data_IF_818465075473
#
_entry.id   IF_818465075473
#
_cell.length_a   1.000
_cell.length_b   1.000
_cell.length_c   1.000
_cell.angle_alpha   90.00
_cell.angle_beta   90.00
_cell.angle_gamma   90.00
#
_symmetry.space_group_name_H-M   'P 1'
#
loop_
_entity.id
_entity.type
_entity.pdbx_description
1 polymer ?
#
# COMPACT_ATOMS: atom_id res chain seq x y z
N UNK A 1 3.88 -27.16 -10.05
CA UNK A 1 2.04 -27.25 -10.00
C UNK A 1 1.21 -26.89 -8.46
N UNK A 2 0.16 -27.06 -8.66
CA UNK A 2 -0.64 -26.72 -7.40
C UNK A 2 -1.48 -28.11 -6.45
N UNK A 3 -1.31 -27.90 -4.91
CA UNK A 3 -1.85 -29.09 -4.49
C UNK A 3 -3.44 -29.20 -4.73
N UNK A 4 -4.13 -28.51 -5.33
CA UNK A 4 -5.41 -28.05 -5.04
C UNK A 4 -6.32 -27.87 -3.82
N UNK A 5 -5.27 -27.24 -2.81
CA UNK A 5 -5.53 -26.70 -1.51
C UNK A 5 -5.19 -25.49 -1.12
N UNK A 6 -4.15 -25.12 -2.31
CA UNK A 6 -4.01 -23.67 -1.84
C UNK A 6 -2.26 -23.33 -1.94
N UNK A 7 -1.88 -24.67 -1.97
CA UNK A 7 -0.43 -24.99 -1.68
C UNK A 7 0.42 -24.70 -3.76
N UNK A 8 1.38 -24.18 -3.54
CA UNK A 8 2.01 -24.17 -5.20
C UNK A 8 3.57 -24.84 -4.77
N UNK A 9 3.70 -25.84 -5.42
CA UNK A 9 4.91 -26.53 -6.04
C UNK A 9 5.87 -25.09 -6.39
N UNK A 10 7.14 -25.14 -5.50
CA UNK A 10 8.16 -24.23 -5.60
C UNK A 10 9.51 -24.89 -6.01
N UNK A 11 9.97 -24.07 -6.79
CA UNK A 11 11.26 -24.67 -6.93
C UNK A 11 12.44 -23.65 -7.15
N UNK A 12 12.90 -23.86 -5.94
CA UNK A 12 14.61 -22.78 -6.02
C UNK A 12 15.22 -22.77 -7.00
N UNK A 13 15.91 -23.41 -7.24
CA UNK A 13 16.46 -23.51 -8.58
C UNK A 13 17.82 -23.90 -8.14
N UNK A 14 18.00 -24.68 -6.58
CA UNK A 14 19.13 -24.95 -5.72
C UNK A 14 19.22 -26.41 -5.87
N UNK A 15 18.76 -27.17 -7.12
CA UNK A 15 19.05 -28.82 -7.59
C UNK A 15 18.41 -29.85 -7.01
N UNK A 16 16.89 -28.71 -6.87
CA UNK A 16 15.85 -29.42 -5.67
C UNK A 16 15.86 -29.66 -4.29
N UNK A 17 16.60 -28.69 -3.85
CA UNK A 17 16.85 -28.89 -1.98
C UNK A 17 15.85 -27.71 -1.84
N UNK A 18 15.14 -28.46 -0.89
CA UNK A 18 14.14 -27.30 -0.12
C UNK A 18 13.21 -27.03 -1.39
N UNK A 19 12.82 -27.47 -2.84
CA UNK A 19 12.01 -27.90 -3.21
C UNK A 19 10.39 -28.69 -2.32
N UNK A 20 9.13 -28.00 -2.69
CA UNK A 20 7.84 -28.41 -1.50
C UNK A 20 6.75 -27.15 -2.32
N UNK A 21 6.05 -27.65 -1.51
CA UNK A 21 4.84 -27.32 -1.62
C UNK A 21 4.85 -25.85 -0.64
N UNK A 22 4.31 -25.01 -1.26
CA UNK A 22 4.08 -23.48 -0.05
C UNK A 22 2.66 -23.19 -0.54
N UNK A 23 2.48 -22.09 0.46
CA UNK A 23 1.64 -21.18 0.44
C UNK A 23 2.67 -19.92 -0.34
N UNK A 24 2.10 -18.99 -1.29
CA UNK A 24 2.55 -17.51 -1.80
C UNK A 24 2.97 -16.86 -1.02
N UNK A 25 1.86 -16.94 -0.12
CA UNK A 25 1.85 -15.60 1.26
C UNK A 25 3.10 -15.87 2.52
N UNK A 26 3.30 -17.58 2.53
CA UNK A 26 4.44 -17.33 3.32
C UNK A 26 5.82 -18.36 2.73
N UNK A 27 6.76 -17.59 1.71
CA UNK A 27 7.34 -18.22 1.17
C UNK A 27 8.86 -18.67 2.15
N UNK A 28 8.62 -19.18 3.14
CA UNK A 28 9.89 -19.60 3.67
C UNK A 28 10.53 -20.16 3.60
N UNK A 29 11.74 -20.37 2.98
CA UNK A 29 12.62 -21.77 3.04
C UNK A 29 13.47 -22.19 3.79
N UNK A 30 13.53 -21.22 5.18
CA UNK A 30 14.54 -21.24 6.10
C UNK A 30 13.53 -22.14 7.57
N UNK A 31 12.99 -22.75 7.06
CA UNK A 31 12.33 -23.75 8.44
C UNK A 31 13.64 -24.94 8.05
N UNK A 32 14.39 -24.87 7.01
CA UNK A 32 15.00 -26.28 6.16
C UNK A 32 16.44 -25.67 6.39
N UNK A 33 17.05 -24.61 6.53
CA UNK A 33 18.59 -24.22 6.82
C UNK A 33 19.53 -24.07 5.51
N UNK A 34 18.46 -23.85 4.44
CA UNK A 34 19.38 -23.17 2.32
C UNK A 34 18.85 -21.92 2.52
N UNK A 35 19.73 -21.26 2.72
CA UNK A 35 19.89 -19.80 2.05
C UNK A 35 20.29 -19.21 2.32
N UNK A 36 21.62 -18.61 1.96
CA UNK A 36 22.40 -16.63 2.78
C UNK A 36 21.65 -15.51 1.42
N UNK A 37 20.45 -15.21 2.50
CA UNK A 37 19.85 -13.89 1.66
C UNK A 37 18.14 -13.86 1.75
N UNK A 38 17.70 -14.87 2.71
CA UNK A 38 16.29 -14.66 2.93
C UNK A 38 16.39 -13.88 4.56
N UNK A 39 15.96 -12.78 4.41
CA UNK A 39 15.34 -11.99 5.58
C UNK A 39 14.87 -12.84 6.71
N UNK A 40 14.46 -12.51 7.60
CA UNK A 40 13.85 -13.25 8.98
C UNK A 40 12.05 -13.73 8.50
N UNK A 41 11.93 -12.88 6.87
CA UNK A 41 10.74 -12.73 6.40
C UNK A 41 9.96 -13.35 5.37
N UNK A 42 10.85 -14.62 5.03
CA UNK A 42 10.61 -15.23 3.26
C UNK A 42 10.84 -14.50 2.36
N UNK A 43 10.83 -14.92 1.44
CA UNK A 43 10.79 -14.35 -0.17
C UNK A 43 8.75 -13.75 -0.54
N UNK A 44 8.33 -13.54 0.03
CA UNK A 44 7.00 -12.78 0.04
C UNK A 44 6.80 -11.08 -0.34
N UNK A 45 7.66 -10.94 -0.74
CA UNK A 45 8.16 -9.27 -1.49
C UNK A 45 8.61 -9.42 -2.98
N UNK A 46 7.93 -8.56 -3.50
CA UNK A 46 8.10 -8.39 -4.59
C UNK A 46 8.08 -9.80 -5.78
N UNK A 47 7.32 -10.58 -5.58
CA UNK A 47 7.00 -11.93 -6.34
C UNK A 47 6.09 -11.45 -7.11
N UNK A 48 6.95 -11.86 -8.81
CA UNK A 48 6.27 -11.77 -10.01
C UNK A 48 5.90 -13.22 -10.51
N UNK A 49 4.93 -13.16 -11.29
CA UNK A 49 4.62 -14.84 -11.62
C UNK A 49 4.18 -14.07 -13.03
N UNK A 50 4.79 -15.10 -14.10
CA UNK A 50 4.72 -15.29 -15.58
C UNK A 50 3.26 -16.32 -15.58
N UNK A 51 2.25 -15.69 -16.11
CA UNK A 51 0.87 -16.64 -16.17
C UNK A 51 0.70 -17.42 -17.54
N UNK A 52 0.08 -18.50 -17.85
CA UNK A 52 -0.23 -18.64 -19.30
C UNK A 52 0.97 -19.13 -20.15
N UNK A 53 2.27 -19.43 -19.62
CA UNK A 53 2.97 -20.65 -20.22
C UNK A 53 2.21 -21.81 -20.43
N UNK A 54 2.19 -21.92 -21.92
CA UNK A 54 1.77 -23.34 -22.39
C UNK A 54 2.31 -23.43 -23.53
N UNK A 55 2.56 -24.62 -23.69
CA UNK A 55 3.05 -25.85 -24.97
C UNK A 55 2.72 -24.42 -26.43
N UNK A 56 3.53 -24.13 -27.27
CA UNK A 56 2.83 -23.33 -28.50
C UNK A 56 2.15 -24.18 -29.28
N UNK A 57 0.55 -24.21 -29.35
CA UNK A 57 -0.31 -24.86 -30.05
C UNK A 57 -0.52 -24.89 -31.85
N UNK A 58 0.69 -23.98 -32.33
CA UNK A 58 -0.10 -23.12 -33.73
C UNK A 58 -0.86 -22.03 -33.49
N UNK A 59 -1.47 -21.94 -32.91
CA UNK A 59 -2.31 -20.49 -32.99
C UNK A 59 -1.94 -19.20 -32.69
N UNK A 60 -2.04 -18.16 -33.29
CA UNK A 60 -1.49 -16.91 -32.97
C UNK A 60 -3.08 -16.96 -31.93
N UNK A 61 -2.16 -16.68 -30.30
CA UNK A 61 -3.07 -16.47 -28.89
C UNK A 61 -3.69 -14.58 -29.22
N UNK A 62 -4.78 -14.44 -29.40
CA UNK A 62 -5.33 -12.94 -29.15
C UNK A 62 -4.68 -12.30 -28.01
N UNK A 63 -3.81 -11.29 -28.38
CA UNK A 63 -2.95 -10.88 -27.42
C UNK A 63 -4.15 -9.77 -26.43
N UNK A 64 -3.91 -10.28 -25.18
CA UNK A 64 -4.20 -10.56 -23.71
C UNK A 64 -4.53 -9.41 -24.03
N UNK A 65 -5.88 -8.54 -23.90
CA UNK A 65 -6.17 -7.44 -24.16
C UNK A 65 -5.08 -6.77 -22.73
N UNK A 66 -4.34 -5.87 -23.43
CA UNK A 66 -3.09 -5.17 -22.26
C UNK A 66 -3.77 -3.80 -22.15
N UNK A 67 -5.02 -4.28 -20.29
CA UNK A 67 -5.11 -2.86 -19.92
C UNK A 67 -3.73 -2.05 -19.85
N UNK A 68 -3.86 -0.79 -20.14
CA UNK A 68 -2.78 0.25 -19.81
C UNK A 68 -3.20 0.32 -18.40
N UNK A 69 -2.10 -0.35 -17.37
CA UNK A 69 -1.62 0.49 -16.15
C UNK A 69 -0.96 1.76 -15.90
N UNK A 70 -1.77 2.71 -15.83
CA UNK A 70 -1.67 4.18 -15.92
C UNK A 70 -1.46 3.81 -13.75
N UNK A 71 -0.17 4.42 -13.71
CA UNK A 71 0.07 4.47 -12.05
C UNK A 71 0.31 5.61 -11.63
N UNK A 72 0.47 5.90 -10.56
CA UNK A 72 0.35 7.19 -9.87
C UNK A 72 1.53 6.76 -9.03
N UNK A 73 2.64 7.77 -8.59
CA UNK A 73 3.72 7.53 -7.86
C UNK A 73 4.44 9.08 -7.10
N UNK A 74 4.75 8.59 -6.24
CA UNK A 74 5.19 10.03 -5.34
C UNK A 74 6.93 10.10 -6.40
N UNK A 75 7.02 10.64 -7.04
CA UNK A 75 8.22 11.41 -7.36
C UNK A 75 9.03 12.63 -7.28
N UNK A 76 10.63 12.08 -6.41
CA UNK A 76 10.88 13.84 -5.82
C UNK A 76 10.01 14.23 -4.62
N UNK A 77 8.84 13.59 -3.80
CA UNK A 77 8.26 14.13 -2.69
C UNK A 77 7.37 15.58 -3.56
N UNK A 78 7.45 15.41 -4.79
CA UNK A 78 6.45 16.27 -5.51
C UNK A 78 4.42 15.70 -5.23
N UNK A 79 4.51 14.31 -5.18
CA UNK A 79 2.81 14.11 -5.13
C UNK A 79 2.29 14.81 -3.58
N UNK A 80 1.40 15.38 -3.51
CA UNK A 80 0.34 15.60 -2.82
C UNK A 80 -0.74 16.66 -2.93
N UNK A 81 -1.10 17.11 -1.91
CA UNK A 81 -2.59 17.81 -2.19
C UNK A 81 -2.57 18.69 -0.39
N UNK A 82 -2.66 20.22 -1.05
CA UNK A 82 -2.51 21.39 -0.53
C UNK A 82 -3.70 21.94 -0.95
N UNK A 83 -4.55 21.95 0.81
CA UNK A 83 -5.79 22.64 1.21
C UNK A 83 -5.61 24.22 1.23
N UNK A 84 -6.58 24.32 0.24
CA UNK A 84 -6.44 26.44 0.30
C UNK A 84 -7.99 26.52 1.11
N UNK A 85 -9.13 25.56 1.37
CA UNK A 85 -9.78 25.64 2.38
C UNK A 85 -10.60 24.73 2.68
N UNK A 86 -10.68 24.56 4.19
CA UNK A 86 -10.72 23.58 4.92
C UNK A 86 -12.07 23.25 6.00
N UNK A 87 -12.68 24.26 5.72
CA UNK A 87 -14.08 24.50 6.19
C UNK A 87 -15.16 25.42 5.41
N UNK A 88 -16.36 24.68 6.03
CA UNK A 88 -17.62 25.58 5.36
C UNK A 88 -18.51 25.67 6.08
N UNK A 89 -19.49 26.63 6.01
CA UNK A 89 -20.87 27.08 6.69
C UNK A 89 -22.03 25.79 5.98
N UNK A 90 -22.09 25.23 5.06
CA UNK A 90 -23.20 24.85 4.64
C UNK A 90 -22.59 23.55 3.93
N UNK A 91 -23.46 22.25 4.05
CA UNK A 91 -22.95 20.96 3.92
C UNK A 91 -22.76 21.04 2.44
N UNK A 92 -23.20 21.69 1.50
CA UNK A 92 -23.19 22.36 -0.51
C UNK A 92 -21.97 23.13 -0.45
N UNK A 93 -21.38 23.46 -0.03
CA UNK A 93 -20.16 23.95 0.12
C UNK A 93 -19.01 23.55 0.27
N UNK A 94 -17.66 23.87 -1.33
CA UNK A 94 -16.78 23.05 -1.36
C UNK A 94 -15.74 23.34 -0.69
N UNK A 95 -14.72 22.12 -0.24
CA UNK A 95 -13.90 21.91 0.56
C UNK A 95 -12.98 22.65 -0.92
N UNK A 96 -11.66 23.30 -0.89
CA UNK A 96 -11.24 23.48 -1.79
C UNK A 96 -9.41 23.19 -2.19
N UNK A 97 -8.45 22.94 -2.58
CA UNK A 97 -7.45 22.25 -2.81
C UNK A 97 -6.80 21.93 -3.95
N UNK A 98 -5.23 22.61 -4.05
CA UNK A 98 -4.45 21.97 -5.23
C UNK A 98 -3.99 20.35 -5.23
N UNK A 99 -4.09 19.56 -5.97
CA UNK A 99 -3.35 18.25 -6.03
C UNK A 99 -2.08 17.99 -7.18
N UNK A 100 -1.16 17.38 -6.64
CA UNK A 100 -0.31 16.78 -8.03
C UNK A 100 0.26 15.35 -7.55
N UNK A 101 0.02 14.54 -8.92
CA UNK A 101 0.81 13.34 -8.56
C UNK A 101 1.80 13.04 -9.94
N UNK A 102 2.95 12.17 -9.76
CA UNK A 102 3.24 11.49 -10.72
C UNK A 102 2.54 10.54 -12.04
N UNK A 103 1.97 10.65 -12.78
CA UNK A 103 1.28 9.62 -14.01
C UNK A 103 2.35 8.43 -14.32
N UNK A 104 2.48 8.13 -14.67
CA UNK A 104 3.44 7.01 -15.26
C UNK A 104 2.75 5.54 -15.84
N UNK A 105 2.94 5.42 -17.24
CA UNK A 105 2.18 4.07 -17.96
C UNK A 105 3.19 3.29 -17.96
N UNK A 106 3.00 1.92 -16.96
CA UNK A 106 3.72 0.90 -17.26
C UNK A 106 3.08 -0.59 -17.93
N UNK A 107 2.19 0.25 -18.84
CA UNK A 107 1.76 -0.64 -19.86
C UNK A 107 2.37 -0.90 -21.53
N UNK A 108 2.40 -1.95 -21.59
CA UNK A 108 3.10 -1.95 -23.00
C UNK A 108 2.34 -1.29 -24.08
N UNK A 109 1.51 -0.43 -24.08
CA UNK A 109 0.29 0.42 -24.98
C UNK A 109 0.30 1.79 -24.51
N UNK A 110 0.48 2.85 -26.20
CA UNK A 110 0.92 4.23 -25.36
C UNK A 110 -0.43 4.51 -24.72
N UNK A 111 -0.42 5.72 -23.73
CA UNK A 111 -1.22 5.81 -23.24
C UNK A 111 -1.82 7.17 -23.50
N UNK A 112 -2.97 7.86 -24.19
CA UNK A 112 -3.59 8.84 -24.78
C UNK A 112 -5.19 9.19 -24.48
N UNK A 113 -4.80 10.45 -23.25
CA UNK A 113 -6.10 10.79 -22.33
C UNK A 113 -5.95 11.48 -21.34
N UNK A 114 -6.78 11.64 -20.46
CA UNK A 114 -7.37 12.28 -19.53
C UNK A 114 -6.86 12.09 -17.84
N UNK A 115 -6.43 12.91 -16.93
CA UNK A 115 -6.20 12.81 -15.67
C UNK A 115 -6.91 13.53 -14.89
N UNK A 116 -7.50 13.20 -13.69
CA UNK A 116 -8.14 14.17 -12.61
C UNK A 116 -8.41 13.45 -11.46
N UNK A 117 -8.82 13.92 -10.02
CA UNK A 117 -9.16 12.98 -9.33
C UNK A 117 -10.67 12.96 -9.04
N UNK A 118 -10.50 11.91 -8.37
CA UNK A 118 -11.96 11.50 -7.97
C UNK A 118 -12.08 10.68 -6.36
N UNK A 119 -13.65 10.45 -6.49
CA UNK A 119 -14.03 9.54 -5.18
C UNK A 119 -14.93 8.59 -5.75
N UNK A 120 -14.97 6.95 -4.91
CA UNK A 120 -15.55 5.99 -5.27
C UNK A 120 -17.03 6.33 -4.73
N UNK A 121 -18.19 6.17 -5.60
CA UNK A 121 -19.63 7.07 -4.85
C UNK A 121 -20.30 6.00 -5.76
N UNK A 122 -21.42 4.93 -5.01
CA UNK A 122 -22.15 3.61 -5.46
C UNK A 122 -21.37 2.86 -7.02
N UNK A 123 -20.48 2.66 -6.50
CA UNK A 123 -19.32 1.83 -7.74
C UNK A 123 -19.16 2.62 -8.91
N UNK A 124 -19.33 3.86 -8.54
CA UNK A 124 -18.90 4.63 -10.00
C UNK A 124 -17.51 5.60 -9.65
N UNK A 125 -17.14 5.95 -10.27
CA UNK A 125 -16.03 7.51 -10.30
C UNK A 125 -16.78 8.81 -10.02
N UNK A 126 -17.06 9.20 -9.13
CA UNK A 126 -17.36 11.01 -9.51
C UNK A 126 -16.04 11.94 -9.59
N UNK A 127 -15.68 12.84 -10.36
CA UNK A 127 -14.74 13.58 -10.26
C UNK A 127 -14.56 14.47 -8.99
N UNK A 128 -13.94 14.67 -8.35
CA UNK A 128 -13.57 16.04 -7.27
C UNK A 128 -12.74 17.05 -7.71
N UNK A 129 -12.04 16.96 -9.14
CA UNK A 129 -11.21 17.91 -9.35
C UNK A 129 -11.36 18.29 -10.90
N UNK A 130 -11.46 19.46 -11.45
CA UNK A 130 -10.82 19.48 -13.12
C UNK A 130 -10.40 18.45 -12.99
N UNK A 131 -10.03 18.49 -15.03
CA UNK A 131 -9.52 17.02 -14.97
C UNK A 131 -8.27 18.09 -16.58
N UNK A 132 -7.46 17.67 -16.76
CA UNK A 132 -6.61 18.03 -17.41
C UNK A 132 -6.52 16.55 -18.92
N UNK A 133 -6.24 17.23 -20.29
CA UNK A 133 -6.28 16.30 -21.48
C UNK A 133 -4.93 16.53 -22.33
N UNK A 134 -4.89 15.77 -22.96
CA UNK A 134 -4.05 15.75 -24.08
C UNK A 134 -2.57 15.41 -23.79
N UNK A 135 -2.54 14.52 -22.72
CA UNK A 135 -1.59 13.43 -22.22
C UNK A 135 -0.95 12.04 -23.32
N UNK A 136 0.25 12.46 -23.48
CA UNK A 136 0.57 11.22 -24.62
C UNK A 136 1.62 9.97 -23.52
N UNK A 137 1.98 9.41 -22.75
CA UNK A 137 2.09 8.87 -22.38
C UNK A 137 3.03 7.48 -23.08
N UNK A 138 3.96 7.16 -23.92
CA UNK A 138 4.58 6.22 -24.17
C UNK A 138 4.48 4.99 -23.65
N UNK A 139 4.44 3.65 -24.58
CA UNK A 139 4.63 2.56 -23.86
C UNK A 139 6.20 2.12 -22.98
N UNK A 140 5.76 1.48 -22.13
CA UNK A 140 7.14 0.96 -21.34
C UNK A 140 8.03 0.16 -22.58
N UNK A 141 9.15 0.11 -23.34
CA UNK A 141 9.97 -0.96 -23.57
C UNK A 141 10.07 -2.07 -23.58
N UNK A 142 10.23 -2.70 -24.41
CA UNK A 142 9.85 -4.27 -23.85
C UNK A 142 11.50 -4.77 -23.41
N UNK A 143 12.65 -3.59 -23.82
CA UNK A 143 13.90 -4.30 -23.29
C UNK A 143 14.50 -3.09 -22.61
N UNK A 144 14.09 -2.22 -22.29
CA UNK A 144 14.52 -0.73 -21.57
C UNK A 144 14.23 -1.24 -19.93
N UNK A 145 15.29 -1.31 -19.63
CA UNK A 145 15.17 -1.42 -17.55
C UNK A 145 14.49 0.36 -17.19
N UNK A 146 14.06 1.29 -17.85
CA UNK A 146 13.26 2.45 -17.32
C UNK A 146 11.97 2.30 -16.86
N UNK A 147 11.81 2.02 -15.84
CA UNK A 147 10.04 2.71 -15.16
C UNK A 147 9.63 3.57 -16.12
N UNK A 148 8.34 3.18 -16.68
CA UNK A 148 7.66 3.95 -17.76
C UNK A 148 7.85 5.50 -17.80
N UNK A 149 7.48 5.99 -18.68
CA UNK A 149 7.67 7.50 -19.26
C UNK A 149 6.65 8.12 -18.40
N UNK A 150 7.34 9.47 -17.57
CA UNK A 150 7.14 10.34 -16.36
C UNK A 150 6.24 11.09 -17.36
N UNK A 151 5.01 11.58 -17.43
CA UNK A 151 4.22 12.76 -18.09
C UNK A 151 4.47 13.59 -16.39
N UNK A 152 4.91 14.89 -17.06
CA UNK A 152 4.70 16.34 -16.22
C UNK A 152 3.75 15.76 -14.88
N UNK A 153 3.64 16.12 -13.91
CA UNK A 153 2.88 16.72 -13.03
C UNK A 153 1.73 17.58 -12.97
N UNK A 154 0.23 17.09 -13.39
CA UNK A 154 -0.54 18.01 -13.27
C UNK A 154 -0.89 18.63 -12.06
N UNK A 155 -0.77 19.70 -12.27
CA UNK A 155 -1.61 20.76 -11.20
C UNK A 155 -3.47 20.61 -11.03
N UNK A 156 -4.15 20.24 -10.32
CA UNK A 156 -5.40 20.06 -10.76
C UNK A 156 -5.80 20.82 -9.46
N UNK A 157 -6.98 21.06 -9.42
CA UNK A 157 -8.26 22.39 -8.74
C UNK A 157 -8.97 20.75 -8.41
N UNK A 158 -9.10 20.76 -7.18
CA UNK A 158 -10.18 20.11 -6.22
C UNK A 158 -10.94 21.09 -6.02
N UNK A 159 -12.52 20.90 -5.97
CA UNK A 159 -13.49 21.88 -5.65
C UNK A 159 -14.60 21.40 -5.33
N UNK A 160 -14.70 20.57 -4.09
CA UNK A 160 -15.83 19.81 -4.26
C UNK A 160 -16.33 19.57 -2.60
N UNK A 161 -17.82 19.75 -2.59
CA UNK A 161 -18.55 19.69 -1.40
C UNK A 161 -18.54 18.03 -0.73
N UNK A 162 -17.59 17.42 -0.31
CA UNK A 162 -17.50 16.08 0.11
C UNK A 162 -18.30 15.67 0.90
N UNK A 163 -18.74 14.72 1.27
CA UNK A 163 -19.92 13.83 1.88
C UNK A 163 -19.09 13.93 3.77
N UNK A 164 -19.98 14.08 4.39
CA UNK A 164 -19.54 13.59 6.11
C UNK A 164 -18.91 12.32 5.92
N UNK A 165 -17.72 11.91 6.96
CA UNK A 165 -17.36 11.32 6.58
C UNK A 165 -15.74 10.96 6.36
N UNK A 166 -15.28 9.48 6.22
CA UNK A 166 -14.05 9.20 5.73
C UNK A 166 -14.05 8.96 4.30
N UNK A 167 -13.32 10.22 2.82
CA UNK A 167 -13.58 10.26 1.96
C UNK A 167 -12.12 10.15 1.88
N UNK A 168 -11.73 8.94 0.66
CA UNK A 168 -10.61 8.81 -0.56
C UNK A 168 -10.75 9.28 -1.90
N UNK A 169 -9.22 9.74 -1.66
CA UNK A 169 -9.43 10.52 -3.14
C UNK A 169 -8.33 10.16 -4.41
N UNK A 170 -9.00 9.72 -5.36
CA UNK A 170 -7.74 8.79 -5.84
C UNK A 170 -7.55 9.51 -7.32
N UNK A 171 -5.89 9.49 -7.68
CA UNK A 171 -5.59 9.91 -8.76
C UNK A 171 -6.82 8.92 -10.58
N UNK A 172 -7.57 9.98 -11.19
CA UNK A 172 -7.79 8.38 -12.27
C UNK A 172 -7.70 8.83 -13.36
N UNK A 173 -7.78 8.32 -14.38
CA UNK A 173 -7.56 8.62 -15.70
C UNK A 173 -8.45 8.07 -16.55
N UNK A 174 -8.89 8.87 -17.59
CA UNK A 174 -9.68 8.46 -19.04
C UNK A 174 -9.18 8.37 -20.52
N UNK A 175 -9.61 7.61 -21.37
CA UNK A 175 -9.59 7.68 -22.92
C UNK A 175 -10.83 8.59 -23.83
N UNK A 176 -11.49 9.21 -22.48
CA UNK A 176 -12.80 9.42 -23.04
C UNK A 176 -13.60 10.63 -22.83
N UNK A 177 -12.91 10.90 -21.01
CA UNK A 177 -13.55 12.01 -19.90
C UNK A 177 -15.07 11.55 -19.71
N UNK A 178 -15.64 10.09 -19.94
CA UNK A 178 -17.02 9.59 -19.57
C UNK A 178 -16.68 8.02 -18.46
N UNK A 179 -15.41 7.58 -18.95
CA UNK A 179 -15.43 5.93 -18.06
C UNK A 179 -14.10 6.27 -17.58
N UNK A 180 -13.86 6.58 -16.28
CA UNK A 180 -12.93 7.14 -15.10
C UNK A 180 -12.31 5.48 -14.48
N UNK A 181 -11.09 5.51 -14.40
CA UNK A 181 -10.38 4.54 -13.90
C UNK A 181 -9.58 4.63 -12.60
N UNK A 182 -9.22 4.17 -11.66
CA UNK A 182 -8.52 4.60 -10.77
C UNK A 182 -7.19 4.11 -11.13
N UNK A 183 -6.15 5.14 -10.90
CA UNK A 183 -4.54 4.56 -10.56
C UNK A 183 -3.89 2.98 -9.47
N UNK A 184 -3.46 2.52 -10.35
CA UNK A 184 -2.75 1.81 -9.49
C UNK A 184 -1.34 2.87 -8.34
N UNK A 185 -1.11 2.33 -7.40
CA UNK A 185 -0.03 2.95 -6.66
C UNK A 185 1.22 2.54 -6.59
N UNK A 186 2.40 3.64 -6.59
CA UNK A 186 3.60 2.87 -6.41
C UNK A 186 4.04 4.11 -5.15
N UNK A 187 5.20 3.79 -4.11
CA UNK A 187 5.93 3.96 -3.08
C UNK A 187 4.31 5.12 -2.47
N UNK A 188 3.02 5.37 -3.01
CA UNK A 188 2.38 6.44 -2.34
C UNK A 188 0.91 5.59 -2.43
N UNK A 189 0.00 6.64 -1.56
CA UNK A 189 -1.13 6.47 -1.42
C UNK A 189 -2.40 6.82 -1.99
N UNK A 190 -3.62 6.66 -2.25
CA UNK A 190 -4.73 7.82 -2.65
C UNK A 190 -5.21 8.51 -1.01
N UNK A 191 -5.36 10.09 -1.28
CA UNK A 191 -5.26 11.10 -0.10
C UNK A 191 -6.77 10.71 0.64
N UNK A 192 -6.54 10.70 1.95
CA UNK A 192 -7.54 10.47 2.89
C UNK A 192 -7.77 11.72 3.73
N UNK A 193 -8.86 11.87 3.61
CA UNK A 193 -10.06 12.97 4.33
C UNK A 193 -11.26 12.42 5.31
N UNK A 194 -11.37 12.92 6.56
CA UNK A 194 -11.88 12.52 7.28
C UNK A 194 -13.10 14.20 7.64
N UNK A 195 -14.55 14.08 7.49
CA UNK A 195 -15.15 15.20 6.89
C UNK A 195 -15.90 15.19 8.01
N UNK A 196 -16.40 16.34 8.88
CA UNK A 196 -17.82 16.67 9.75
C UNK A 196 -18.50 17.91 8.90
N UNK A 197 -19.77 18.55 9.57
CA UNK A 197 -20.45 19.48 8.82
C UNK A 197 -20.05 20.64 8.20
N UNK A 198 -19.15 20.93 9.33
CA UNK A 198 -18.14 22.54 8.88
C UNK A 198 -16.55 22.29 8.48
N UNK A 199 -16.03 21.25 8.75
CA UNK A 199 -14.68 21.21 8.77
C UNK A 199 -14.30 19.71 7.97
N UNK A 200 -13.01 19.99 7.07
CA UNK A 200 -12.07 18.51 6.82
C UNK A 200 -11.03 18.82 7.42
N UNK A 201 -10.10 17.40 7.68
CA UNK A 201 -9.16 17.11 8.24
C UNK A 201 -8.55 16.04 7.77
N UNK A 202 -6.84 15.94 6.99
CA UNK A 202 -6.24 15.65 6.41
C UNK A 202 -6.18 14.02 7.35
N UNK A 203 -6.55 12.70 6.69
CA UNK A 203 -5.95 11.54 7.62
C UNK A 203 -4.15 10.73 6.91
N UNK A 204 -3.25 11.01 7.63
CA UNK A 204 -1.71 11.22 7.38
C UNK A 204 -1.50 9.42 6.98
N UNK A 205 -2.78 8.76 7.34
CA UNK A 205 -3.12 6.91 7.19
C UNK A 205 -4.24 6.38 6.83
N UNK A 206 -4.01 5.66 6.32
CA UNK A 206 -5.41 4.49 6.19
C UNK A 206 -5.75 4.06 7.46
N UNK A 207 -4.32 3.08 8.22
CA UNK A 207 -3.73 2.09 8.75
C UNK A 207 -4.11 2.91 10.02
N UNK A 208 -4.94 2.14 10.96
CA UNK A 208 -5.22 1.80 12.55
C UNK A 208 -4.46 0.60 13.40
N UNK A 209 -4.06 0.48 14.70
CA UNK A 209 -3.83 -0.76 14.89
C UNK A 209 -3.68 -0.37 16.55
N UNK A 210 -4.28 -1.38 17.01
CA UNK A 210 -4.81 -2.00 18.34
C UNK A 210 -3.37 -3.01 18.62
N UNK A 211 -2.62 -2.87 19.58
CA UNK A 211 -1.64 -3.67 20.67
C UNK A 211 -1.89 -4.42 21.81
N UNK A 212 -1.83 -5.71 22.14
CA UNK A 212 -2.56 -6.84 23.05
C UNK A 212 -1.31 -7.39 23.33
N UNK A 213 -1.10 -8.11 24.47
CA UNK A 213 -0.45 -8.81 25.18
C UNK A 213 -1.27 -9.96 25.59
N UNK A 214 -1.40 -11.32 25.32
CA UNK A 214 -2.70 -12.05 25.86
C UNK A 214 -1.94 -13.05 26.88
N UNK A 215 -0.30 -12.93 27.31
CA UNK A 215 -0.22 -13.28 28.11
C UNK A 215 0.92 -12.76 28.96
N UNK A 216 1.22 -12.46 30.18
CA UNK A 216 2.62 -11.88 31.16
C UNK A 216 3.53 -11.68 30.31
N UNK A 217 4.31 -10.47 30.00
CA UNK A 217 5.64 -10.21 29.51
C UNK A 217 6.67 -10.40 30.47
N UNK A 218 7.43 -10.71 30.04
CA UNK A 218 9.02 -11.39 31.31
C UNK A 218 10.26 -10.57 30.56
N UNK A 219 10.93 -10.19 31.67
CA UNK A 219 11.80 -9.39 30.79
C UNK A 219 13.15 -10.75 30.95
N UNK A 220 14.16 -10.42 29.96
CA UNK A 220 15.22 -11.92 29.43
C UNK A 220 15.06 -12.39 28.44
N UNK A 221 13.74 -12.39 27.64
CA UNK A 221 13.31 -13.32 26.72
C UNK A 221 12.63 -12.51 25.73
N UNK A 222 12.04 -12.76 24.49
CA UNK A 222 11.25 -12.27 23.55
C UNK A 222 9.78 -13.10 24.23
N UNK A 223 9.00 -11.49 24.04
CA UNK A 223 7.68 -11.70 24.07
C UNK A 223 6.72 -11.56 22.99
N UNK A 224 5.84 -12.24 22.85
CA UNK A 224 4.74 -12.22 21.85
C UNK A 224 3.44 -10.96 22.13
N UNK A 225 3.15 -10.58 21.05
CA UNK A 225 1.88 -9.65 21.25
C UNK A 225 1.20 -9.78 19.92
N UNK A 226 -0.10 -9.55 19.94
CA UNK A 226 -1.28 -9.54 18.59
C UNK A 226 -1.17 -7.78 18.40
N UNK A 227 -1.18 -8.12 17.38
CA UNK A 227 -1.34 -6.73 16.60
C UNK A 227 -2.54 -6.57 15.84
N UNK A 228 -3.71 -5.84 15.97
CA UNK A 228 -4.79 -5.93 14.82
C UNK A 228 -4.81 -4.53 14.12
N UNK A 229 -4.74 -5.00 12.79
CA UNK A 229 -4.37 -4.01 11.99
C UNK A 229 -5.59 -3.68 11.26
N UNK A 230 -6.04 -2.36 11.20
CA UNK A 230 -7.29 -2.08 10.39
C UNK A 230 -6.78 -0.82 9.37
N UNK A 231 -7.49 -0.96 8.33
CA UNK A 231 -7.57 -0.42 7.24
C UNK A 231 -9.17 0.48 6.66
N UNK A 232 -9.22 1.81 6.78
CA UNK A 232 -9.76 2.57 6.48
C UNK A 232 -10.38 3.15 5.06
N UNK A 233 -9.57 2.60 4.26
CA UNK A 233 -10.40 2.92 2.98
C UNK A 233 -10.67 1.33 1.75
N UNK A 234 -11.48 2.04 0.94
CA UNK A 234 -12.56 1.03 0.09
C UNK A 234 -11.65 0.43 -0.80
N UNK A 235 -10.24 0.19 -0.63
CA UNK A 235 -9.46 -0.75 -1.46
C UNK A 235 -8.42 -1.32 -0.29
N UNK A 236 -7.95 -2.37 -0.80
CA UNK A 236 -7.17 -3.24 -0.20
C UNK A 236 -5.97 -2.13 -0.15
N UNK A 237 -5.23 -2.61 1.44
CA UNK A 237 -3.79 -2.05 1.54
C UNK A 237 -3.24 -2.86 1.07
N UNK A 238 -2.08 -2.96 0.57
CA UNK A 238 -1.02 -3.84 0.46
C UNK A 238 0.52 -3.09 0.89
N UNK A 239 1.22 -3.12 2.11
CA UNK A 239 2.24 -2.34 2.21
C UNK A 239 3.40 -2.93 3.22
N UNK A 240 3.87 -2.02 3.66
CA UNK A 240 5.25 -2.49 4.69
C UNK A 240 4.96 -1.53 5.86
N UNK A 241 4.92 -1.86 7.10
CA UNK A 241 4.80 -1.42 8.18
C UNK A 241 6.00 -1.70 8.85
N UNK A 242 6.88 -0.64 9.82
CA UNK A 242 8.26 -1.09 10.60
C UNK A 242 8.08 -1.16 11.98
N UNK A 243 8.48 -2.03 12.24
CA UNK A 243 8.36 -1.77 14.01
C UNK A 243 9.42 -1.52 14.82
N UNK A 244 9.17 -0.86 16.10
CA UNK A 244 10.47 -0.28 16.77
C UNK A 244 9.99 -0.49 18.26
N UNK A 245 11.21 -0.92 18.83
CA UNK A 245 10.79 -0.90 20.87
C UNK A 245 12.34 -0.06 21.24
N UNK A 246 11.63 0.55 22.00
CA UNK A 246 12.81 0.84 22.75
C UNK A 246 12.38 0.55 24.58
N UNK A 247 13.30 0.79 25.45
CA UNK A 247 13.05 0.70 27.11
C UNK A 247 12.71 2.38 27.32
N UNK A 248 12.91 3.10 26.30
CA UNK A 248 12.22 4.63 26.78
C UNK A 248 11.19 5.23 25.97
N UNK A 249 10.50 6.31 26.33
CA UNK A 249 9.33 6.37 25.71
C UNK A 249 9.45 7.23 24.46
N UNK A 250 11.55 7.28 24.16
CA UNK A 250 11.64 7.91 22.52
C UNK A 250 11.82 6.99 21.67
N UNK A 251 11.29 7.21 20.65
CA UNK A 251 11.15 6.05 18.86
C UNK A 251 12.85 6.13 18.62
N UNK A 252 13.58 5.19 18.55
CA UNK A 252 14.51 4.63 18.12
C UNK A 252 14.55 5.26 16.58
N UNK A 253 15.51 5.32 16.39
CA UNK A 253 15.97 5.97 14.64
C UNK A 253 16.27 4.30 14.06
N UNK A 254 16.88 3.49 14.89
CA UNK A 254 16.59 1.90 13.96
C UNK A 254 15.36 1.50 14.41
N UNK A 255 14.78 0.75 13.33
CA UNK A 255 13.72 -0.39 13.47
C UNK A 255 14.04 -1.66 13.78
N UNK A 256 13.31 -2.55 14.47
CA UNK A 256 13.70 -3.94 14.88
C UNK A 256 13.49 -4.65 13.66
N UNK A 257 12.37 -4.43 12.67
CA UNK A 257 11.85 -5.51 11.96
C UNK A 257 10.93 -4.67 11.32
N UNK A 258 10.53 -5.12 10.01
CA UNK A 258 9.86 -4.57 8.73
C UNK A 258 8.58 -5.94 8.47
N UNK A 259 7.39 -5.10 8.54
CA UNK A 259 6.20 -6.61 8.55
C UNK A 259 5.23 -6.00 7.84
N UNK A 260 5.40 -6.66 6.42
CA UNK A 260 4.67 -7.04 5.15
C UNK A 260 3.11 -7.35 5.71
N UNK A 261 1.77 -6.26 5.49
CA UNK A 261 0.86 -6.29 5.87
C UNK A 261 -0.42 -6.74 4.28
N UNK A 262 -1.21 -7.63 4.12
CA UNK A 262 -1.97 -6.98 3.10
C UNK A 262 -3.36 -7.46 4.14
N UNK A 263 -4.18 -5.87 3.57
CA UNK A 263 -5.54 -5.84 4.58
C UNK A 263 -6.43 -5.77 3.82
N UNK A 264 -7.70 -6.32 3.77
CA UNK A 264 -9.24 -5.46 2.89
C UNK A 264 -9.54 -4.90 3.15
N UNK A 265 -10.16 -4.42 1.98
CA UNK A 265 -10.89 -2.61 1.94
C UNK A 265 -11.94 -2.94 2.93
N UNK A 266 -11.81 -2.24 3.89
CA UNK A 266 -12.57 -1.54 4.78
C UNK A 266 -12.33 -2.77 6.17
N UNK A 267 -11.27 -3.37 5.99
CA UNK A 267 -11.20 -4.45 7.19
C UNK A 267 -10.57 -4.88 8.16
N UNK A 268 -9.59 -5.93 8.70
CA UNK A 268 -9.00 -5.72 9.52
C UNK A 268 -7.52 -7.24 9.27
N UNK A 269 -6.58 -6.97 9.83
CA UNK A 269 -6.05 -8.47 9.73
C UNK A 269 -5.09 -7.79 11.49
N UNK A 270 -5.00 -9.61 12.02
CA UNK A 270 -4.45 -9.52 13.14
C UNK A 270 -3.12 -10.43 12.92
N UNK A 271 -2.09 -9.73 13.59
CA UNK A 271 -0.47 -10.53 13.46
C UNK A 271 0.12 -10.91 14.64
N UNK A 272 0.73 -11.59 14.95
CA UNK A 272 1.53 -11.99 15.67
C UNK A 272 3.05 -11.41 15.63
N UNK A 273 3.50 -10.74 16.54
CA UNK A 273 5.09 -10.28 16.46
C UNK A 273 5.14 -10.75 17.69
N UNK A 274 6.81 -10.51 17.46
CA UNK A 274 7.53 -11.05 19.15
C UNK A 274 8.60 -9.64 19.07
N UNK A 275 8.42 -8.68 20.06
CA UNK A 275 9.46 -7.74 20.50
C UNK A 275 10.52 -8.47 21.16
N UNK A 276 11.73 -7.70 20.84
CA UNK A 276 12.76 -8.11 21.65
C UNK A 276 13.30 -8.30 22.90
N UNK A 277 13.68 -9.28 23.51
CA UNK A 277 13.87 -9.60 25.13
C UNK A 277 14.95 -7.88 24.76
N UNK A 278 14.59 -7.73 26.22
CA UNK A 278 15.22 -6.94 27.07
C UNK A 278 15.29 -6.83 28.67
N UNK A 279 16.31 -6.50 29.60
CA UNK A 279 16.13 -6.95 30.75
C UNK A 279 15.60 -5.75 31.48
N UNK A 280 15.13 -4.58 31.08
CA UNK A 280 13.92 -3.54 31.49
C UNK A 280 12.46 -4.11 31.99
N UNK A 281 11.89 -3.80 33.08
CA UNK A 281 10.75 -3.91 33.59
C UNK A 281 9.55 -3.07 32.42
N UNK A 282 9.92 -2.39 31.20
CA UNK A 282 9.64 -2.01 30.69
C UNK A 282 9.82 -1.48 29.03
N UNK A 283 9.02 -1.74 28.62
CA UNK A 283 8.94 -1.99 26.98
C UNK A 283 8.19 -0.79 25.92
N UNK A 284 8.79 -0.39 25.10
CA UNK A 284 7.54 0.77 24.34
C UNK A 284 7.75 0.59 22.85
N UNK A 285 6.48 0.59 22.47
CA UNK A 285 6.38 -0.14 20.59
C UNK A 285 5.79 1.22 19.99
N UNK A 286 6.42 1.18 18.90
CA UNK A 286 5.96 2.03 17.89
C UNK A 286 5.69 1.06 16.28
N UNK A 287 4.84 2.08 15.62
CA UNK A 287 4.27 1.13 14.45
C UNK A 287 4.06 2.54 13.65
N UNK A 288 5.04 2.33 12.24
CA UNK A 288 5.02 3.57 10.92
C UNK A 288 4.54 2.57 10.04
N UNK A 289 3.63 3.27 9.28
CA UNK A 289 3.01 3.33 7.93
C UNK A 289 3.94 3.61 6.81
N UNK A 290 5.20 2.71 6.25
CA UNK A 290 5.78 3.14 5.05
C UNK A 290 5.52 4.05 3.95
N UNK A 291 4.06 3.64 3.23
CA UNK A 291 4.04 3.78 2.24
C UNK A 291 3.06 4.89 2.84
N UNK A 292 3.21 5.88 3.83
CA UNK A 292 2.21 7.09 3.99
C UNK A 292 3.53 8.04 4.52
N UNK A 293 4.75 7.61 3.93
CA UNK A 293 6.07 8.68 4.69
C UNK A 293 6.35 8.33 6.08
N UNK A 294 6.34 6.79 6.46
CA UNK A 294 6.40 6.71 7.92
C UNK A 294 5.37 7.33 8.61
N UNK A 295 4.22 7.33 8.47
CA UNK A 295 3.28 7.79 9.83
C UNK A 295 2.69 6.80 10.94
N UNK A 296 2.66 7.48 12.10
CA UNK A 296 2.81 6.24 13.38
C UNK A 296 1.34 6.19 13.23
N UNK A 297 0.97 5.30 13.52
CA UNK A 297 -0.08 4.18 13.59
C UNK A 297 -0.08 4.23 15.29
N UNK A 298 1.17 3.34 15.49
CA UNK A 298 1.27 3.32 16.84
C UNK A 298 2.29 4.34 17.78
N UNK A 299 2.32 4.66 18.56
CA UNK A 299 3.33 5.62 19.02
C UNK A 299 3.34 5.78 20.42
N UNK A 300 4.40 4.61 20.74
CA UNK A 300 4.93 4.55 22.03
C UNK A 300 4.26 3.78 22.70
N UNK A 301 3.38 2.53 22.73
CA UNK A 301 2.40 2.38 24.01
C UNK A 301 3.64 1.62 24.17
N UNK A 302 3.13 1.48 25.78
CA UNK A 302 4.06 1.09 27.01
C UNK A 302 3.33 -0.30 27.31
N UNK A 303 4.53 -1.25 27.42
CA UNK A 303 4.15 -2.73 28.24
C UNK A 303 5.10 -2.59 29.44
N UNK A 304 4.69 -3.58 30.40
CA UNK A 304 5.10 -3.57 31.81
C UNK A 304 5.40 -5.25 31.74
N UNK A 305 6.86 -5.45 32.24
CA UNK A 305 7.81 -6.45 32.11
C UNK A 305 7.75 -7.12 33.27
N UNK A 306 7.64 -7.89 33.57
CA UNK A 306 8.11 -8.99 35.13
C UNK A 306 8.95 -9.32 34.99
N UNK A 307 9.85 -9.81 35.90
CA UNK A 307 10.65 -10.52 36.37
C UNK A 307 11.00 -11.81 36.35
#
# INVERSE_FOLDING_TARGET
GSDGKGLYHINWGWGGYQDGYFDLTILQPQKGGAGLGSAVDGFNRDCSMIIGIAPDNGKVDEPLASYPQIMSMDHGGMTGITWTKTTREHVLEPFQAEARTCFVNQSTTDFSGYFAYGIKANGTIVLVSDYEGGWNLPAVKPNGGTWGTYGDNPELTINYPFPQGINVIYPVYSYDTKNWHVCSFYNNQPFIIDVDATKMTPVTTPLAATVTAEEGLYTGMTNPLTVTFTNSMDMEFNGLVKIYTNTTSTKPSSKDFDLYITIPARGSVTRQIEIPETSSSQQYLWITDVANKEAVIVNGQRFTLTT
#
